data_IF_339543019669
#
_entry.id   IF_339543019669
#
_cell.length_a   1.000
_cell.length_b   1.000
_cell.length_c   1.000
_cell.angle_alpha   90.00
_cell.angle_beta   90.00
_cell.angle_gamma   90.00
#
_symmetry.space_group_name_H-M   'P 1'
#
loop_
_entity.id
_entity.type
_entity.pdbx_description
1 polymer ?
#
# COMPACT_ATOMS: atom_id res chain seq x y z
N UNK A 1 -30.83 38.77 19.36
CA UNK A 1 -30.25 38.20 19.16
C UNK A 1 -30.13 37.33 18.78
N UNK A 2 -30.02 37.05 18.48
CA UNK A 2 -29.52 36.38 18.22
C UNK A 2 -28.79 35.67 17.39
N UNK A 3 -27.80 35.05 17.57
CA UNK A 3 -27.21 34.78 17.17
C UNK A 3 -26.77 33.58 16.04
N UNK A 4 -26.23 33.55 15.74
CA UNK A 4 -26.35 32.62 15.16
C UNK A 4 -25.00 31.98 14.53
N UNK A 5 -25.31 31.38 15.37
CA UNK A 5 -23.93 30.62 15.20
C UNK A 5 -24.02 30.15 14.02
N UNK A 6 -22.81 29.58 13.56
CA UNK A 6 -22.43 29.41 12.73
C UNK A 6 -22.10 27.92 12.31
N UNK A 7 -22.29 27.62 11.77
CA UNK A 7 -21.33 26.45 12.25
C UNK A 7 -21.09 26.08 10.98
N UNK A 8 -19.80 26.46 11.47
CA UNK A 8 -19.17 26.15 9.74
C UNK A 8 -18.66 24.93 10.29
N UNK A 9 -18.63 23.68 9.16
CA UNK A 9 -18.36 22.94 9.29
C UNK A 9 -17.34 22.51 8.60
N UNK A 10 -16.64 22.42 8.65
CA UNK A 10 -15.68 22.06 8.23
C UNK A 10 -15.42 20.77 7.96
N UNK A 11 -15.34 20.50 7.42
CA UNK A 11 -15.31 19.54 6.55
C UNK A 11 -14.09 18.92 5.65
N UNK A 12 -13.56 18.59 6.02
CA UNK A 12 -12.59 18.41 5.78
C UNK A 12 -12.31 17.33 4.85
N UNK A 13 -11.52 17.27 4.25
CA UNK A 13 -11.71 16.65 3.64
C UNK A 13 -10.83 15.49 3.36
N UNK A 14 -11.26 14.60 3.05
CA UNK A 14 -10.60 13.37 3.23
C UNK A 14 -10.28 13.15 1.78
N UNK A 15 -9.37 12.87 2.31
CA UNK A 15 -8.71 12.08 1.12
C UNK A 15 -9.13 11.25 0.46
N UNK A 16 -8.46 10.78 -0.05
CA UNK A 16 -8.32 10.31 -1.35
C UNK A 16 -7.93 8.88 -0.87
N UNK A 17 -7.71 8.72 -0.83
CA UNK A 17 -7.31 7.26 -0.47
C UNK A 17 -7.07 6.38 -1.44
N UNK A 18 -6.36 6.97 -1.98
CA UNK A 18 -5.70 6.90 -3.25
C UNK A 18 -4.52 6.06 -2.87
N UNK A 19 -4.41 6.39 -1.57
CA UNK A 19 -3.72 6.09 -1.13
C UNK A 19 -3.48 4.44 -1.25
N UNK A 20 -4.12 3.69 -2.09
CA UNK A 20 -4.08 3.03 -1.80
C UNK A 20 -2.77 2.13 -2.70
N UNK A 21 -2.83 3.14 -3.43
CA UNK A 21 -1.64 2.48 -4.19
C UNK A 21 -0.72 2.71 -4.16
N UNK A 22 0.15 3.21 -2.90
CA UNK A 22 1.13 3.24 -2.88
C UNK A 22 1.73 1.58 -3.24
N UNK A 23 2.13 1.36 -4.37
CA UNK A 23 2.94 0.68 -4.34
C UNK A 23 4.48 0.73 -4.59
N UNK A 24 5.49 -0.22 -4.25
CA UNK A 24 6.87 -0.09 -4.70
C UNK A 24 6.78 0.45 -5.69
N UNK A 25 6.82 0.35 -6.73
CA UNK A 25 6.61 1.17 -7.65
C UNK A 25 6.31 2.49 -7.94
N UNK A 26 5.48 2.46 -7.15
CA UNK A 26 4.96 3.94 -7.53
C UNK A 26 5.72 5.09 -6.04
N UNK A 27 6.05 4.77 -5.22
CA UNK A 27 6.87 4.93 -4.64
C UNK A 27 8.69 5.45 -5.33
N UNK A 28 8.89 4.17 -5.86
CA UNK A 28 9.98 4.75 -6.47
C UNK A 28 9.95 5.23 -7.22
N UNK A 29 8.85 5.83 -8.17
CA UNK A 29 8.53 6.88 -9.41
C UNK A 29 8.52 8.15 -8.47
N UNK A 30 8.38 8.50 -7.22
CA UNK A 30 7.72 9.49 -6.27
C UNK A 30 9.01 10.21 -5.95
N UNK A 31 9.94 9.06 -5.81
CA UNK A 31 11.32 9.65 -5.03
C UNK A 31 12.01 9.70 -6.18
N UNK A 32 11.87 9.59 -7.64
CA UNK A 32 12.86 9.71 -8.54
C UNK A 32 13.68 8.77 -7.92
N UNK A 33 13.74 7.98 -8.15
CA UNK A 33 14.73 6.79 -7.68
C UNK A 33 15.28 6.29 -9.17
N UNK A 34 17.04 5.90 -9.15
CA UNK A 34 16.97 5.03 -10.08
C UNK A 34 18.39 4.70 -9.83
N UNK A 35 18.96 3.77 -11.27
CA UNK A 35 20.04 3.14 -10.93
C UNK A 35 20.08 1.94 -9.78
N UNK A 36 21.21 2.28 -9.19
CA UNK A 36 21.42 1.09 -7.62
C UNK A 36 20.07 1.67 -6.46
N UNK A 37 20.36 2.75 -6.84
CA UNK A 37 19.34 2.96 -5.41
C UNK A 37 18.00 2.46 -6.11
N UNK A 38 17.58 2.37 -7.34
CA UNK A 38 15.73 1.66 -7.59
C UNK A 38 15.78 -0.01 -7.29
N UNK A 39 16.96 0.07 -7.66
CA UNK A 39 17.37 -1.61 -7.28
C UNK A 39 17.20 -1.85 -5.92
N UNK A 40 17.54 -1.38 -5.16
CA UNK A 40 17.95 -1.54 -3.96
C UNK A 40 16.69 -1.12 -2.91
N UNK A 41 16.04 -0.28 -3.35
CA UNK A 41 14.20 0.14 -2.86
C UNK A 41 13.89 -0.66 -3.04
N UNK A 42 13.50 -1.37 -4.72
CA UNK A 42 12.51 -2.44 -5.03
C UNK A 42 12.79 -3.55 -4.20
N UNK A 43 14.04 -3.81 -4.06
CA UNK A 43 14.19 -5.26 -3.47
C UNK A 43 13.45 -5.50 -2.27
N UNK A 44 14.43 -4.19 -1.28
CA UNK A 44 13.90 -4.37 -0.12
C UNK A 44 12.60 -3.99 0.08
N UNK A 45 11.81 -3.30 -0.38
CA UNK A 45 10.36 -3.19 -0.82
C UNK A 45 9.39 -4.60 -0.75
N UNK A 46 10.36 -5.79 -2.19
CA UNK A 46 9.74 -6.73 -2.48
C UNK A 46 9.82 -7.53 -1.28
N UNK A 47 10.72 -7.39 -0.69
CA UNK A 47 10.95 -8.35 0.78
C UNK A 47 10.15 -8.14 1.59
N UNK A 48 9.89 -6.67 1.89
CA UNK A 48 8.49 -6.89 3.26
C UNK A 48 7.73 -6.94 2.71
N UNK A 49 7.06 -6.94 1.02
CA UNK A 49 5.68 -7.36 0.80
C UNK A 49 5.82 -8.91 1.07
N UNK A 50 6.54 -9.52 0.76
CA UNK A 50 6.44 -11.04 0.83
C UNK A 50 6.19 -11.42 2.23
N UNK A 51 6.82 -10.92 3.40
CA UNK A 51 6.65 -10.88 4.65
C UNK A 51 5.16 -10.69 4.84
N UNK A 52 4.79 -9.63 4.57
CA UNK A 52 3.59 -8.96 4.95
C UNK A 52 2.41 -9.77 4.28
N UNK A 53 3.21 -10.34 3.06
CA UNK A 53 1.49 -10.85 2.48
C UNK A 53 1.49 -12.43 3.00
N UNK A 54 2.85 -13.16 3.53
CA UNK A 54 3.00 -14.50 4.18
C UNK A 54 1.91 -14.03 5.93
N UNK A 55 2.27 -12.93 6.23
CA UNK A 55 1.75 -13.11 7.31
C UNK A 55 -0.07 -12.70 7.46
N UNK A 56 -0.27 -12.26 6.28
CA UNK A 56 -1.78 -12.01 5.98
C UNK A 56 -2.50 -13.66 5.57
N UNK A 57 -1.58 -14.34 4.38
CA UNK A 57 -2.16 -15.41 4.48
C UNK A 57 -2.04 -16.33 5.42
N UNK A 58 -1.54 -16.61 6.56
CA UNK A 58 -1.11 -16.85 8.14
C UNK A 58 -2.72 -16.71 8.46
N UNK A 59 -2.80 -15.35 8.52
CA UNK A 59 -4.30 -14.90 9.31
C UNK A 59 -5.79 -15.35 8.78
N UNK A 60 -5.32 -15.35 7.54
CA UNK A 60 -6.66 -16.66 6.52
C UNK A 60 -6.49 -17.69 6.78
N UNK A 61 -5.58 -18.25 7.49
CA UNK A 61 -5.15 -19.73 7.42
C UNK A 61 -5.40 -20.11 6.01
N UNK A 62 -4.76 -19.41 5.21
CA UNK A 62 -4.45 -20.33 3.65
C UNK A 62 -3.59 -21.44 3.99
N UNK A 63 -3.64 -22.33 3.07
CA UNK A 63 -2.47 -23.28 2.97
C UNK A 63 -2.59 -23.85 1.57
N UNK A 64 -0.79 -24.37 1.30
CA UNK A 64 -1.37 -24.98 -0.13
C UNK A 64 -1.22 -24.42 -1.51
N UNK A 65 -1.77 -24.52 -2.75
CA UNK A 65 -2.02 -23.49 -3.59
C UNK A 65 -2.58 -22.35 -2.81
N UNK A 66 -3.90 -22.35 -2.35
CA UNK A 66 -4.65 -20.81 -2.45
C UNK A 66 -3.67 -19.98 -1.84
N UNK A 67 -3.19 -20.80 -0.67
CA UNK A 67 -1.48 -19.85 -0.06
C UNK A 67 -0.88 -19.00 -1.02
N UNK A 68 -0.15 -19.96 -1.85
CA UNK A 68 1.21 -19.77 -3.32
C UNK A 68 -0.02 -18.95 -4.28
N UNK A 69 -1.49 -18.91 -4.69
CA UNK A 69 -2.02 -17.37 -4.97
C UNK A 69 -1.97 -16.47 -4.73
N UNK A 70 -2.40 -16.40 -3.43
CA UNK A 70 -2.94 -15.60 -2.77
C UNK A 70 -1.16 -14.83 -2.60
N UNK A 71 -0.33 -15.82 -1.83
CA UNK A 71 0.84 -14.68 -1.72
C UNK A 71 1.36 -14.43 -3.23
N UNK A 72 1.58 -14.93 -4.05
CA UNK A 72 1.89 -14.10 -5.47
C UNK A 72 1.13 -12.90 -5.62
N UNK A 73 -0.14 -12.94 -5.70
CA UNK A 73 -0.83 -11.47 -6.02
C UNK A 73 -0.58 -10.55 -5.16
N UNK A 74 -0.70 -10.80 -3.66
CA UNK A 74 -0.61 -9.98 -2.70
C UNK A 74 0.88 -9.12 -3.12
N UNK A 75 2.32 -9.91 -3.44
CA UNK A 75 3.28 -9.56 -3.53
C UNK A 75 3.02 -8.26 -4.89
N UNK A 76 3.13 -9.37 -6.31
CA UNK A 76 2.76 -8.16 -7.14
C UNK A 76 1.50 -6.94 -6.95
N UNK A 77 0.55 -7.22 -6.69
CA UNK A 77 0.11 -6.01 -5.73
C UNK A 77 0.35 -4.29 -5.47
N UNK A 78 1.11 -5.33 -4.19
CA UNK A 78 2.01 -4.19 -3.44
C UNK A 78 3.37 -3.98 -4.34
N UNK A 79 4.07 -4.57 -4.61
CA UNK A 79 4.85 -4.26 -5.67
C UNK A 79 4.61 -3.18 -6.63
N UNK A 80 3.56 -2.99 -7.72
CA UNK A 80 2.97 -2.58 -8.52
C UNK A 80 3.41 -3.47 -9.98
N UNK A 81 3.29 -4.48 -9.80
CA UNK A 81 3.82 -5.19 -11.15
C UNK A 81 2.51 -6.64 -11.35
#
# INVERSE_FOLDING_TARGET
MRAIAICTILMLGILPATAQTATCKSQATEKKLAGAALKSFMTKCEKDSKASCDTSATEKKLSGAARTSFTKKCINDAVGT
#
